data_IF_778814802352
#
_entry.id   IF_778814802352
#
_cell.length_a   1.000
_cell.length_b   1.000
_cell.length_c   1.000
_cell.angle_alpha   90.00
_cell.angle_beta   90.00
_cell.angle_gamma   90.00
#
_symmetry.space_group_name_H-M   'P 1'
#
loop_
_entity.id
_entity.type
_entity.pdbx_description
1 polymer ?
#
# COMPACT_ATOMS: atom_id res chain seq x y z
N UNK A 1 16.91 -56.80 -11.83
CA UNK A 1 15.55 -56.53 -12.40
C UNK A 1 15.21 -55.85 -11.50
N UNK A 2 14.33 -55.11 -11.37
CA UNK A 2 12.58 -54.05 -10.93
C UNK A 2 12.79 -54.13 -9.66
N UNK A 3 12.15 -52.99 -8.86
CA UNK A 3 11.87 -51.83 -8.79
C UNK A 3 12.04 -50.92 -7.64
N UNK A 4 12.81 -49.70 -8.45
CA UNK A 4 12.59 -48.80 -6.97
C UNK A 4 11.12 -47.99 -7.24
N UNK A 5 10.65 -48.08 -6.32
CA UNK A 5 8.87 -47.42 -5.70
C UNK A 5 9.73 -46.05 -4.92
N UNK A 6 9.39 -44.88 -6.50
CA UNK A 6 9.54 -43.50 -6.15
C UNK A 6 7.99 -42.84 -5.47
N UNK A 7 8.01 -43.16 -4.46
CA UNK A 7 6.79 -42.32 -3.63
C UNK A 7 6.83 -41.00 -3.79
N UNK A 8 5.93 -40.29 -4.91
CA UNK A 8 5.23 -39.11 -5.38
C UNK A 8 4.92 -38.70 -4.08
N UNK A 9 5.07 -38.03 -3.09
CA UNK A 9 4.77 -36.84 -2.19
C UNK A 9 3.90 -35.70 -3.01
N UNK A 10 2.43 -35.80 -3.35
CA UNK A 10 1.78 -34.36 -3.81
C UNK A 10 1.10 -34.10 -2.65
N UNK A 11 2.02 -33.01 -2.56
CA UNK A 11 2.01 -32.13 -1.24
C UNK A 11 0.10 -30.98 -2.15
N UNK A 12 -0.76 -31.56 -1.77
CA UNK A 12 -2.06 -30.81 -2.04
C UNK A 12 -1.71 -29.34 -1.51
N UNK A 13 -1.17 -28.47 -2.38
CA UNK A 13 -1.57 -27.05 -2.03
C UNK A 13 -2.84 -26.66 -1.98
N UNK A 14 -3.78 -26.39 -0.67
CA UNK A 14 -4.82 -26.16 -0.26
C UNK A 14 -5.04 -24.68 -0.51
N UNK A 15 -5.47 -24.73 -1.53
CA UNK A 15 -5.93 -22.94 -1.94
C UNK A 15 -7.50 -23.21 -1.73
N UNK A 16 -6.82 -22.23 -0.65
CA UNK A 16 -7.80 -21.39 0.40
C UNK A 16 -8.26 -20.50 -1.35
N UNK A 17 -9.57 -20.68 -1.08
CA UNK A 17 -10.49 -20.10 -1.49
C UNK A 17 -10.61 -18.58 -0.79
N UNK A 18 -10.07 -17.77 -1.62
CA UNK A 18 -9.56 -16.52 -1.19
C UNK A 18 -10.63 -15.82 -1.83
N UNK A 19 -11.85 -15.00 -0.93
CA UNK A 19 -12.92 -14.50 -1.36
C UNK A 19 -12.71 -13.76 -1.75
N UNK A 20 -12.60 -13.41 -3.17
CA UNK A 20 -12.54 -12.17 -4.23
C UNK A 20 -13.48 -11.35 -3.98
N UNK A 21 -13.03 -10.65 -2.40
CA UNK A 21 -13.66 -9.41 -2.20
C UNK A 21 -13.28 -8.21 -3.39
N UNK A 22 -14.47 -7.65 -3.73
CA UNK A 22 -14.22 -6.60 -4.82
C UNK A 22 -13.00 -5.33 -5.21
N UNK A 23 -12.32 -5.99 -4.79
CA UNK A 23 -10.56 -5.56 -5.14
C UNK A 23 -10.76 -4.87 -6.79
N UNK A 24 -10.68 -3.46 -6.78
CA UNK A 24 -10.73 -2.83 -8.20
C UNK A 24 -9.56 -1.73 -8.44
N UNK A 25 -8.50 -2.17 -7.44
CA UNK A 25 -7.52 -0.96 -7.85
C UNK A 25 -6.27 -1.78 -6.93
N UNK A 26 -5.11 -1.56 -7.25
CA UNK A 26 -3.66 -1.81 -6.47
C UNK A 26 -2.95 -0.41 -6.24
N UNK A 27 -2.32 -0.36 -4.98
CA UNK A 27 -1.48 -0.09 -3.90
C UNK A 27 0.01 -0.29 -4.42
N UNK A 28 0.75 0.08 -5.21
CA UNK A 28 2.12 -0.45 -5.16
C UNK A 28 2.82 0.49 -5.18
N UNK A 29 4.81 0.32 -4.69
CA UNK A 29 5.74 1.18 -4.81
C UNK A 29 6.44 0.80 -3.55
N UNK A 30 7.24 1.40 -3.08
CA UNK A 30 8.64 1.16 -2.11
C UNK A 30 8.72 2.26 -0.95
N UNK A 31 9.09 1.38 0.17
CA UNK A 31 9.30 2.04 1.62
C UNK A 31 10.30 1.49 1.95
N UNK A 32 11.58 1.95 2.90
CA UNK A 32 12.87 1.16 3.06
C UNK A 32 13.37 0.61 2.59
N UNK A 33 13.12 -0.31 1.61
CA UNK A 33 14.03 -1.21 0.56
C UNK A 33 12.89 -2.79 0.88
N UNK A 34 11.46 -2.30 1.11
CA UNK A 34 10.60 -2.84 0.85
C UNK A 34 9.46 -2.67 0.03
N UNK A 35 9.34 -4.03 -0.79
CA UNK A 35 8.38 -3.42 -2.36
C UNK A 35 6.92 -4.01 -1.33
N UNK A 36 6.15 -2.98 -1.92
CA UNK A 36 4.88 -2.54 -1.70
C UNK A 36 3.99 -3.10 -2.85
N UNK A 37 3.07 -3.89 -2.43
CA UNK A 37 2.01 -4.71 -4.11
C UNK A 37 0.90 -5.04 -3.40
N UNK A 38 -0.31 -4.07 -3.37
CA UNK A 38 -1.42 -4.61 -2.05
C UNK A 38 -2.39 -4.37 -2.97
N UNK A 39 -3.37 -5.55 -3.36
CA UNK A 39 -4.87 -5.03 -3.79
C UNK A 39 -5.55 -4.70 -2.77
N UNK A 40 -6.75 -3.43 -3.28
CA UNK A 40 -7.32 -2.01 -2.68
C UNK A 40 -8.50 -2.53 -3.47
N UNK A 41 -9.62 -2.04 -2.44
CA UNK A 41 -11.15 -1.52 -2.66
C UNK A 41 -11.09 0.11 -3.09
N UNK A 42 -11.17 0.57 -4.38
CA UNK A 42 -11.32 1.79 -4.53
C UNK A 42 -13.35 2.47 -4.75
N UNK A 43 -13.34 3.51 -3.70
CA UNK A 43 -14.66 3.92 -3.94
C UNK A 43 -15.10 4.98 -4.53
N UNK A 44 -13.80 5.83 -5.17
CA UNK A 44 -14.29 7.46 -5.93
C UNK A 44 -13.12 7.42 -6.92
N UNK A 45 -12.93 7.18 -7.60
CA UNK A 45 -11.77 7.59 -9.03
C UNK A 45 -12.54 8.64 -9.92
N UNK A 46 -12.42 9.96 -9.74
CA UNK A 46 -12.16 11.05 -10.48
C UNK A 46 -11.05 11.94 -9.59
N UNK A 47 -9.86 12.01 -9.97
CA UNK A 47 -9.32 12.81 -9.61
C UNK A 47 -8.70 13.82 -10.35
N UNK A 48 -9.28 14.18 -11.66
CA UNK A 48 -9.09 15.72 -12.10
C UNK A 48 -10.81 16.15 -12.70
N UNK A 49 -10.48 17.46 -12.19
CA UNK A 49 -11.96 18.53 -12.50
C UNK A 49 -12.68 18.51 -11.84
N UNK A 50 -13.22 18.18 -10.74
CA UNK A 50 -14.24 18.30 -9.80
C UNK A 50 -14.12 18.87 -8.45
N UNK A 51 -14.52 20.06 -8.16
CA UNK A 51 -14.05 20.67 -6.32
C UNK A 51 -15.11 19.29 -5.36
N UNK A 52 -14.49 19.72 -4.62
CA UNK A 52 -14.97 18.43 -3.40
C UNK A 52 -15.01 17.17 -3.75
N UNK A 53 -13.24 15.99 -4.23
CA UNK A 53 -13.14 14.94 -4.53
C UNK A 53 -11.98 14.34 -3.48
N UNK A 54 -12.98 13.99 -2.48
CA UNK A 54 -12.77 13.08 -1.55
C UNK A 54 -12.19 11.30 -1.97
N UNK A 55 -11.46 11.07 -2.49
CA UNK A 55 -10.62 9.17 -2.93
C UNK A 55 -10.54 8.94 -2.11
N UNK A 56 -10.88 7.48 -1.90
CA UNK A 56 -10.50 6.09 -0.90
C UNK A 56 -10.22 5.01 -1.51
N UNK A 57 -8.85 4.61 -0.96
CA UNK A 57 -8.93 3.13 -1.46
C UNK A 57 -8.26 2.16 -0.23
N UNK A 58 -8.87 0.90 -0.15
CA UNK A 58 -8.03 0.52 1.24
C UNK A 58 -7.92 -1.05 0.81
N UNK A 59 -7.15 -1.66 1.39
CA UNK A 59 -7.40 -2.88 1.63
C UNK A 59 -7.51 -3.54 2.35
N UNK A 60 -8.36 -4.94 2.88
CA UNK A 60 -8.87 -5.68 3.84
C UNK A 60 -10.11 -4.83 4.36
N UNK A 61 -11.00 -4.37 3.46
CA UNK A 61 -11.72 -3.53 3.67
C UNK A 61 -13.15 -3.91 4.72
N UNK A 62 -13.59 -2.70 6.01
CA UNK A 62 -14.58 -2.77 6.03
C UNK A 62 -14.92 -0.91 6.65
N UNK A 63 -14.05 -0.16 6.53
CA UNK A 63 -13.96 0.80 7.01
C UNK A 63 -12.98 1.82 7.13
N UNK A 64 -12.64 3.46 6.37
CA UNK A 64 -12.00 4.01 6.33
C UNK A 64 -10.84 5.10 7.30
N UNK A 65 -11.07 4.05 8.70
CA UNK A 65 -10.30 4.80 10.21
C UNK A 65 -8.81 4.83 9.50
N UNK A 66 -8.73 3.20 9.61
CA UNK A 66 -7.09 2.83 9.59
C UNK A 66 -6.82 1.77 8.55
N UNK A 67 -5.58 1.38 8.58
CA UNK A 67 -5.07 0.58 7.72
C UNK A 67 -4.77 -0.15 8.65
N UNK A 68 -5.46 -1.83 9.01
CA UNK A 68 -5.85 -2.81 10.12
C UNK A 68 -5.44 -3.99 8.69
N UNK A 69 -4.54 -5.14 8.84
CA UNK A 69 -4.59 -6.45 8.39
C UNK A 69 -5.33 -7.44 9.00
N UNK A 70 -6.72 -7.61 8.44
CA UNK A 70 -7.49 -8.05 9.07
C UNK A 70 -7.50 -9.17 8.42
N UNK A 71 -6.88 -9.78 7.42
CA UNK A 71 -6.37 -10.62 6.69
C UNK A 71 -5.82 -12.07 7.22
N UNK A 72 -4.48 -11.49 8.24
CA UNK A 72 -3.41 -11.97 8.50
C UNK A 72 -2.37 -11.96 7.43
N UNK A 73 -2.04 -11.28 6.63
CA UNK A 73 -0.78 -11.31 5.70
C UNK A 73 0.08 -10.43 5.90
N UNK A 74 0.16 -9.94 7.01
CA UNK A 74 1.37 -8.66 6.96
C UNK A 74 1.38 -7.27 6.70
N UNK A 75 0.56 -7.09 5.96
CA UNK A 75 0.41 -5.88 5.10
C UNK A 75 -1.25 -5.11 4.85
N UNK A 76 -1.21 -3.85 5.45
CA UNK A 76 -2.84 -3.32 4.91
C UNK A 76 -2.34 -2.29 4.55
N UNK A 77 -2.86 -1.08 3.64
CA UNK A 77 -3.07 -0.06 3.58
C UNK A 77 -4.53 0.80 3.78
N UNK A 78 -4.48 1.94 3.67
CA UNK A 78 -5.62 2.71 3.69
C UNK A 78 -5.17 3.86 2.74
N UNK A 79 -5.74 4.26 1.88
CA UNK A 79 -5.23 5.44 1.33
C UNK A 79 -6.32 6.71 0.96
N UNK A 80 -6.31 8.07 1.18
CA UNK A 80 -7.41 9.15 1.13
C UNK A 80 -6.15 10.15 -0.16
N UNK A 81 -7.10 10.51 -0.30
CA UNK A 81 -6.47 12.59 -1.30
C UNK A 81 -7.94 12.82 -1.11
N UNK A 82 -7.80 14.35 -0.88
CA UNK A 82 -8.77 15.23 -0.29
C UNK A 82 -8.43 16.36 -1.39
N UNK A 83 -8.45 16.40 -2.83
CA UNK A 83 -7.93 17.33 -3.46
C UNK A 83 -6.46 18.64 -3.34
N UNK A 84 -6.15 18.18 -2.48
CA UNK A 84 -5.15 18.98 -1.78
C UNK A 84 -3.55 18.22 -0.93
N UNK A 85 -4.43 17.11 0.00
CA UNK A 85 -3.56 16.43 0.84
C UNK A 85 -3.86 14.74 0.05
N UNK A 86 -2.67 13.99 0.01
CA UNK A 86 -2.15 12.53 -0.34
C UNK A 86 -1.70 12.08 0.77
N UNK A 87 -2.11 10.77 1.37
CA UNK A 87 -2.41 10.10 2.13
C UNK A 87 -2.22 9.08 2.35
N UNK A 88 -1.19 8.64 2.67
CA UNK A 88 -0.82 7.34 2.63
C UNK A 88 -0.39 6.23 4.41
N UNK A 89 -1.64 5.34 4.47
CA UNK A 89 -1.51 4.72 6.02
C UNK A 89 -1.49 3.18 5.26
N UNK A 90 0.21 3.54 6.16
CA UNK A 90 0.23 1.38 5.91
C UNK A 90 0.58 0.72 7.36
N UNK A 91 -0.15 -0.70 7.71
CA UNK A 91 0.30 -1.75 8.36
C UNK A 91 1.58 -1.94 7.54
N UNK A 92 2.81 -2.21 8.27
CA UNK A 92 3.62 -3.39 7.03
C UNK A 92 4.65 -3.55 8.15
N UNK A 93 4.91 -4.96 8.28
CA UNK A 93 5.83 -5.95 9.68
C UNK A 93 5.47 -5.73 11.05
N UNK A 94 4.45 -5.72 11.57
CA UNK A 94 3.62 -5.00 12.52
C UNK A 94 4.12 -3.85 13.23
N UNK A 95 4.36 -2.77 12.30
CA UNK A 95 4.52 -1.33 12.63
C UNK A 95 3.34 -0.45 11.43
N UNK A 96 2.91 0.73 12.30
CA UNK A 96 2.29 1.63 11.66
C UNK A 96 3.37 2.62 10.95
N UNK A 97 2.61 2.87 9.58
CA UNK A 97 3.55 3.73 9.01
C UNK A 97 2.40 5.13 8.34
N UNK A 98 2.78 6.26 8.28
CA UNK A 98 1.30 7.21 7.37
C UNK A 98 2.74 7.78 6.97
N UNK A 99 2.30 8.44 5.36
CA UNK A 99 2.74 8.88 4.75
C UNK A 99 1.68 10.03 4.34
N UNK A 100 2.19 11.28 4.14
CA UNK A 100 1.11 12.36 3.69
C UNK A 100 1.94 13.37 3.32
N UNK A 101 1.28 14.34 2.71
CA UNK A 101 1.64 15.26 2.00
C UNK A 101 0.94 16.22 1.31
N UNK A 102 1.05 17.78 1.49
CA UNK A 102 0.39 18.27 0.97
C UNK A 102 0.74 19.42 -0.70
N UNK A 103 2.01 19.08 -0.71
CA UNK A 103 2.94 20.18 -1.94
C UNK A 103 2.68 19.08 -3.02
N UNK A 104 2.50 19.73 -4.07
CA UNK A 104 1.86 19.41 -5.44
C UNK A 104 3.01 18.94 -5.80
N UNK A 105 4.33 19.37 -5.99
CA UNK A 105 5.48 18.69 -6.42
C UNK A 105 6.10 17.14 -6.55
N UNK A 106 5.11 16.82 -5.09
CA UNK A 106 5.36 15.53 -4.36
C UNK A 106 4.11 14.75 -4.87
N UNK A 107 3.18 15.63 -5.08
CA UNK A 107 1.96 14.49 -5.66
C UNK A 107 1.59 14.08 -7.19
N UNK A 108 2.02 13.51 -7.49
CA UNK A 108 1.69 13.40 -9.41
C UNK A 108 0.04 12.71 -9.63
N UNK A 109 -0.75 13.33 -9.60
CA UNK A 109 -2.10 12.96 -10.20
C UNK A 109 -1.99 11.91 -11.33
N UNK A 110 -2.84 10.91 -11.88
CA UNK A 110 -2.55 10.02 -12.79
C UNK A 110 -4.40 10.10 -13.33
N UNK A 111 -4.39 9.31 -14.22
CA UNK A 111 -5.81 9.16 -14.79
C UNK A 111 -6.72 8.04 -13.94
N UNK A 112 -5.90 7.29 -13.42
CA UNK A 112 -6.61 5.98 -12.50
C UNK A 112 -6.36 6.69 -10.95
N UNK A 113 -5.70 7.22 -10.36
CA UNK A 113 -5.09 7.41 -9.29
C UNK A 113 -4.32 8.77 -8.88
N UNK A 114 -2.88 8.46 -8.08
CA UNK A 114 -2.22 9.33 -7.90
C UNK A 114 -0.52 8.84 -7.02
N UNK A 115 0.42 9.24 -7.58
CA UNK A 115 1.85 8.94 -6.47
C UNK A 115 2.49 9.67 -5.92
N UNK A 116 2.50 9.48 -4.99
CA UNK A 116 3.27 10.27 -3.83
C UNK A 116 4.68 9.98 -3.67
N UNK A 117 5.42 10.93 -4.10
CA UNK A 117 6.79 10.77 -3.85
C UNK A 117 7.59 11.66 -2.77
N UNK A 118 8.28 11.39 -1.84
CA UNK A 118 8.81 12.03 -0.26
C UNK A 118 9.74 11.17 0.04
N UNK A 119 10.73 12.26 0.71
CA UNK A 119 11.97 11.84 1.08
C UNK A 119 12.08 11.66 2.53
N UNK A 120 12.18 10.36 3.33
CA UNK A 120 12.31 10.68 5.09
C UNK A 120 13.63 10.53 5.11
N UNK A 121 14.15 11.34 6.00
CA UNK A 121 15.00 11.54 6.74
C UNK A 121 15.25 10.13 7.90
N UNK A 122 16.61 9.49 7.58
CA UNK A 122 16.52 8.56 8.61
C UNK A 122 17.87 8.81 9.64
N UNK A 123 17.25 8.57 11.27
CA UNK A 123 18.33 8.72 12.55
C UNK A 123 18.64 8.37 13.31
N UNK A 124 20.35 7.81 13.30
CA UNK A 124 20.28 7.07 14.29
C UNK A 124 20.92 7.55 15.47
N UNK A 125 20.87 7.72 17.16
CA UNK A 125 21.33 7.57 18.46
C UNK A 125 19.94 8.28 19.10
N UNK A 126 20.23 8.56 20.11
CA UNK A 126 18.99 8.99 20.92
C UNK A 126 19.09 10.64 21.71
N UNK A 127 18.30 11.06 21.67
CA UNK A 127 18.13 12.42 22.37
C UNK A 127 18.93 13.66 21.32
N UNK A 128 19.96 14.40 22.30
CA UNK A 128 20.53 15.24 21.56
C UNK A 128 22.17 14.84 20.88
N UNK A 129 22.05 13.19 20.25
CA UNK A 129 23.02 12.76 19.90
C UNK A 129 22.33 12.02 18.75
N UNK A 130 21.19 12.57 18.52
CA UNK A 130 20.23 12.09 17.47
C UNK A 130 21.28 12.88 15.87
N UNK A 131 22.04 11.86 15.17
CA UNK A 131 22.38 12.80 13.82
C UNK A 131 21.67 11.95 12.92
N UNK A 132 21.32 12.52 11.67
CA UNK A 132 20.94 12.31 10.19
C UNK A 132 21.73 10.98 9.27
N UNK A 133 21.83 9.68 9.23
CA UNK A 133 22.26 8.95 8.62
C UNK A 133 22.40 8.81 7.28
N UNK A 134 21.06 9.20 7.12
CA UNK A 134 20.84 9.15 5.30
C UNK A 134 19.11 9.29 5.32
N UNK A 135 18.63 9.50 3.77
CA UNK A 135 17.39 9.90 3.14
C UNK A 135 17.33 8.49 2.50
N UNK A 136 15.54 7.62 2.74
CA UNK A 136 15.36 7.01 1.62
C UNK A 136 14.44 7.65 0.84
N UNK A 137 14.20 7.07 -0.24
CA UNK A 137 12.89 7.94 -1.46
C UNK A 137 11.79 6.88 -1.14
N UNK A 138 10.33 7.44 -0.90
CA UNK A 138 9.51 7.01 -0.53
C UNK A 138 8.64 7.27 -2.40
N UNK A 139 8.55 6.25 -2.52
CA UNK A 139 7.43 5.95 -3.83
C UNK A 139 6.69 4.92 -3.94
N UNK A 140 4.99 5.73 -3.82
CA UNK A 140 3.76 4.97 -3.26
C UNK A 140 2.72 5.82 -4.61
N UNK A 141 2.32 4.62 -4.81
CA UNK A 141 1.26 4.86 -5.91
C UNK A 141 -0.18 4.16 -5.99
N UNK A 142 -1.40 4.69 -6.07
CA UNK A 142 -2.39 4.05 -6.02
C UNK A 142 -3.24 3.88 -7.72
N UNK A 143 -3.80 3.08 -8.22
CA UNK A 143 -4.09 2.60 -9.29
C UNK A 143 -5.55 2.60 -9.12
N UNK A 144 -6.43 2.96 -9.26
CA UNK A 144 -8.18 2.58 -9.43
C UNK A 144 -8.82 2.70 -10.44
N UNK A 145 -8.69 1.82 -11.36
CA UNK A 145 -9.43 2.09 -12.92
C UNK A 145 -10.64 2.45 -12.28
N UNK A 146 -11.15 3.58 -13.94
CA UNK A 146 -12.39 3.84 -14.01
C UNK A 146 -13.18 2.87 -14.80
N UNK A 147 -14.18 2.54 -13.97
CA UNK A 147 -15.24 1.63 -14.04
C UNK A 147 -16.48 2.63 -15.47
#
# INVERSE_FOLDING_TARGET
MRLRLSALVATLLLAGTAQAAGYNGRVHGSFAGQAIDVPVVCESPRLAGQKGNWFYAQSDPPTHEYAQDRNGDGVAVTVSFSGQEAMFMLFLGGQDHNFGNTRREQITLTDSGFVLTMTASRYEGRGTKRRKVGEDEIRLAVDCPRR
#
